data_IF_183596316389
#
_entry.id   IF_183596316389
#
_cell.length_a   1.000
_cell.length_b   1.000
_cell.length_c   1.000
_cell.angle_alpha   90.00
_cell.angle_beta   90.00
_cell.angle_gamma   90.00
#
_symmetry.space_group_name_H-M   'P 1'
#
loop_
_entity.id
_entity.type
_entity.pdbx_description
1 polymer ?
#
# COMPACT_ATOMS: atom_id res chain seq x y z
N UNK A 1 40.02 35.40 47.27
CA UNK A 1 40.31 34.42 46.66
C UNK A 1 39.45 34.29 45.38
N UNK A 2 39.51 34.43 44.52
CA UNK A 2 39.05 34.27 43.10
C UNK A 2 37.62 34.47 42.67
N UNK A 3 37.44 35.43 42.31
CA UNK A 3 36.74 35.73 40.80
C UNK A 3 37.11 34.18 39.97
N UNK A 4 35.82 33.08 40.43
CA UNK A 4 35.89 32.43 39.04
C UNK A 4 34.11 33.25 38.21
N UNK A 5 34.96 33.77 37.30
CA UNK A 5 33.98 33.87 36.21
C UNK A 5 33.84 32.20 35.40
N UNK A 6 32.78 31.68 35.93
CA UNK A 6 31.87 30.90 35.20
C UNK A 6 31.54 31.39 34.25
N UNK A 7 31.94 31.26 33.05
CA UNK A 7 31.23 32.05 32.04
C UNK A 7 30.37 30.14 31.96
N UNK A 8 29.05 30.67 32.34
CA UNK A 8 27.92 29.65 32.73
C UNK A 8 27.99 29.53 30.54
N UNK A 9 28.27 29.04 29.71
CA UNK A 9 27.94 28.84 28.77
C UNK A 9 26.54 27.78 28.78
N UNK A 10 25.37 28.71 28.16
CA UNK A 10 24.22 28.73 28.06
C UNK A 10 24.33 27.39 26.65
N UNK A 11 23.40 26.48 26.46
CA UNK A 11 23.51 25.28 25.50
C UNK A 11 22.28 26.21 24.86
N UNK A 12 21.72 26.72 25.15
CA UNK A 12 20.55 27.71 24.79
C UNK A 12 19.87 29.04 25.36
N UNK A 13 19.63 29.65 24.78
CA UNK A 13 19.06 31.40 24.53
C UNK A 13 17.78 31.08 25.75
N UNK A 14 17.56 31.68 26.79
CA UNK A 14 17.09 31.45 27.56
C UNK A 14 15.74 32.43 27.78
N UNK A 15 15.42 33.15 26.93
CA UNK A 15 14.35 34.14 26.79
C UNK A 15 13.60 34.22 25.76
N UNK A 16 13.10 33.32 25.07
CA UNK A 16 13.05 33.22 23.32
C UNK A 16 12.14 34.31 23.25
N UNK A 17 11.14 34.76 23.87
CA UNK A 17 10.62 35.93 24.37
C UNK A 17 11.32 37.11 23.54
N UNK A 18 11.83 37.30 24.24
CA UNK A 18 13.30 38.22 24.51
C UNK A 18 13.83 38.34 23.01
N UNK A 19 14.49 37.29 22.83
CA UNK A 19 15.01 37.51 20.98
C UNK A 19 14.08 37.70 19.97
N UNK A 20 12.90 36.89 19.89
CA UNK A 20 11.38 36.81 19.26
C UNK A 20 11.50 38.26 19.00
N UNK A 21 11.01 38.79 19.99
CA UNK A 21 10.77 40.70 20.01
C UNK A 21 12.09 41.64 19.43
N UNK A 22 13.62 40.96 19.83
CA UNK A 22 14.36 41.76 18.89
C UNK A 22 14.96 41.37 17.99
N UNK A 23 14.80 40.84 17.00
CA UNK A 23 14.93 40.11 15.77
C UNK A 23 13.48 40.85 15.40
N UNK A 24 12.41 40.85 15.56
CA UNK A 24 11.13 41.50 14.92
C UNK A 24 11.43 42.87 14.73
N UNK A 25 11.96 43.62 15.55
CA UNK A 25 12.22 44.73 15.80
C UNK A 25 13.04 45.21 14.58
N UNK A 26 14.94 44.79 14.67
CA UNK A 26 15.47 44.76 13.96
C UNK A 26 15.34 45.02 11.95
N UNK A 27 13.86 43.67 11.98
CA UNK A 27 13.80 43.72 10.63
C UNK A 27 12.82 44.14 10.16
N UNK A 28 11.89 44.96 11.17
CA UNK A 28 10.72 45.96 11.08
C UNK A 28 11.29 46.84 10.39
N UNK A 29 12.52 47.61 11.13
CA UNK A 29 13.19 48.70 10.65
C UNK A 29 14.16 48.85 9.06
N UNK A 30 14.24 47.82 8.73
CA UNK A 30 14.65 46.94 6.99
C UNK A 30 13.65 47.05 6.60
N UNK A 31 12.45 46.58 7.12
CA UNK A 31 11.73 46.27 5.50
C UNK A 31 10.52 47.68 5.84
N UNK A 32 10.30 48.72 6.88
CA UNK A 32 9.84 50.14 6.43
C UNK A 32 10.93 50.90 5.31
N UNK A 33 9.68 51.29 3.84
CA UNK A 33 10.62 52.17 3.29
C UNK A 33 11.32 53.28 3.63
N UNK A 34 10.90 54.18 4.28
CA UNK A 34 11.56 55.00 5.06
C UNK A 34 12.49 55.35 5.82
N UNK A 35 12.19 54.35 6.14
CA UNK A 35 13.89 53.83 7.42
C UNK A 35 14.67 52.95 6.50
N UNK A 36 14.63 52.47 5.60
CA UNK A 36 15.39 51.68 4.37
C UNK A 36 16.16 52.52 4.04
N UNK A 37 15.23 53.30 2.99
CA UNK A 37 15.97 54.21 2.51
C UNK A 37 16.97 55.72 3.16
N UNK A 38 16.66 55.98 4.36
CA UNK A 38 17.61 56.71 5.32
C UNK A 38 18.68 55.88 5.68
N UNK A 39 18.73 54.88 5.74
CA UNK A 39 19.79 53.76 6.15
C UNK A 39 20.28 53.60 5.17
N UNK A 40 19.87 53.43 3.77
CA UNK A 40 20.83 53.16 2.44
C UNK A 40 21.50 54.47 2.34
N UNK A 41 20.82 55.92 2.51
CA UNK A 41 21.30 56.86 2.59
C UNK A 41 23.00 57.16 3.50
N UNK A 42 23.06 56.58 4.60
CA UNK A 42 24.17 56.73 5.63
C UNK A 42 25.26 55.75 4.89
N UNK A 43 24.81 54.19 4.36
CA UNK A 43 25.80 52.73 4.27
C UNK A 43 26.33 53.00 2.98
N UNK A 44 25.59 53.22 2.33
CA UNK A 44 25.79 53.13 0.77
C UNK A 44 25.40 54.32 -0.14
N UNK A 45 25.87 55.41 -0.01
CA UNK A 45 25.44 56.82 -0.50
C UNK A 45 26.03 56.83 -1.98
N UNK A 46 26.93 56.11 -2.28
CA UNK A 46 27.16 55.84 -3.62
C UNK A 46 26.10 55.01 -4.71
N UNK A 47 24.66 54.83 -4.55
CA UNK A 47 23.46 54.72 -5.14
C UNK A 47 23.75 53.16 -5.81
N UNK A 48 24.39 52.01 -4.66
CA UNK A 48 24.20 50.66 -5.48
C UNK A 48 22.79 50.54 -5.20
N UNK A 49 22.49 49.24 -6.33
CA UNK A 49 20.68 48.76 -6.35
C UNK A 49 20.44 47.77 -5.29
N UNK A 50 20.34 48.27 -3.82
CA UNK A 50 20.25 47.66 -2.88
C UNK A 50 18.36 47.81 -2.51
N UNK A 51 17.71 46.89 -2.44
CA UNK A 51 16.23 47.33 -2.79
C UNK A 51 15.92 45.97 -1.20
N UNK A 52 15.06 46.48 -0.27
CA UNK A 52 13.96 45.60 0.37
C UNK A 52 14.29 44.43 0.20
N UNK A 53 13.98 43.60 -0.65
CA UNK A 53 13.95 42.30 -1.37
C UNK A 53 15.46 41.61 -1.53
N UNK A 54 16.70 42.15 -2.32
CA UNK A 54 17.77 41.76 -2.03
C UNK A 54 18.65 41.95 -0.70
N UNK A 55 17.95 42.60 -0.13
CA UNK A 55 18.55 42.69 1.45
C UNK A 55 18.25 41.60 2.36
N UNK A 56 16.69 41.68 2.35
CA UNK A 56 15.95 40.46 3.13
C UNK A 56 16.48 39.12 2.60
N UNK A 57 16.72 38.57 1.05
CA UNK A 57 16.97 37.70 0.20
C UNK A 57 18.45 37.33 0.95
N UNK A 58 19.55 38.46 1.22
CA UNK A 58 20.69 38.12 1.77
C UNK A 58 20.74 37.67 3.20
N UNK A 59 19.79 38.11 4.00
CA UNK A 59 20.02 38.24 5.46
C UNK A 59 19.11 37.03 6.34
N UNK A 60 17.97 36.76 5.59
CA UNK A 60 17.38 35.76 5.92
C UNK A 60 18.14 34.02 6.11
N UNK A 61 19.04 34.10 5.50
CA UNK A 61 20.06 32.57 5.31
C UNK A 61 20.42 32.98 6.65
N UNK A 62 20.83 33.56 7.29
CA UNK A 62 21.94 34.12 7.62
C UNK A 62 21.03 34.17 9.20
N UNK A 63 19.96 34.94 9.44
CA UNK A 63 19.74 34.90 10.55
C UNK A 63 18.73 33.57 11.10
N UNK A 64 18.80 32.28 9.86
CA UNK A 64 18.48 30.96 10.22
C UNK A 64 19.17 29.77 10.72
N UNK A 65 20.37 30.75 10.17
CA UNK A 65 22.02 29.85 10.66
C UNK A 65 21.80 30.31 12.19
N UNK A 66 22.25 31.46 12.08
CA UNK A 66 21.97 31.98 13.94
C UNK A 66 21.19 31.71 14.79
N UNK A 67 19.69 31.37 14.02
CA UNK A 67 18.83 31.25 15.52
C UNK A 67 19.09 29.51 15.15
N UNK A 68 19.55 28.63 14.61
CA UNK A 68 20.25 27.50 14.90
C UNK A 68 21.15 27.11 15.71
N UNK A 69 21.78 28.21 15.52
CA UNK A 69 23.04 28.08 16.52
C UNK A 69 22.49 28.66 18.18
N UNK A 70 21.80 29.71 18.48
CA UNK A 70 21.73 29.86 19.63
C UNK A 70 20.13 29.30 20.11
N UNK A 71 19.43 28.33 19.22
CA UNK A 71 18.19 27.73 19.71
C UNK A 71 17.87 26.82 19.13
N UNK A 72 18.64 25.66 19.35
CA UNK A 72 19.19 24.02 18.58
C UNK A 72 17.89 23.18 18.70
N UNK A 73 17.14 23.36 19.94
CA UNK A 73 15.56 22.55 20.50
C UNK A 73 14.55 23.17 19.50
N UNK A 74 14.65 23.90 18.92
CA UNK A 74 13.26 24.66 18.25
C UNK A 74 13.28 24.21 17.12
N UNK A 75 12.20 24.16 16.29
CA UNK A 75 11.97 24.55 14.70
C UNK A 75 12.03 25.98 14.65
N UNK A 76 13.28 26.05 13.35
CA UNK A 76 13.52 27.12 13.42
C UNK A 76 12.64 27.85 11.85
N UNK A 77 11.80 27.08 10.98
CA UNK A 77 10.77 27.42 10.40
C UNK A 77 9.86 28.08 10.91
N UNK A 78 9.34 27.55 11.93
CA UNK A 78 8.02 27.42 12.99
C UNK A 78 8.51 28.84 13.61
N UNK A 79 9.79 28.95 14.30
CA UNK A 79 10.12 30.27 15.09
C UNK A 79 10.07 31.39 13.81
N UNK A 80 10.79 31.15 12.54
CA UNK A 80 10.65 32.67 12.11
C UNK A 80 9.20 33.03 11.72
N UNK A 81 8.49 32.01 11.28
CA UNK A 81 7.02 32.24 10.98
C UNK A 81 6.46 33.30 12.28
N UNK A 82 6.69 32.66 13.51
CA UNK A 82 6.33 33.76 14.82
C UNK A 82 6.87 34.65 14.69
N UNK A 83 7.79 35.05 14.84
CA UNK A 83 8.83 36.16 14.45
C UNK A 83 7.90 37.55 13.70
N UNK A 84 8.03 36.87 12.55
CA UNK A 84 7.40 37.68 11.49
C UNK A 84 5.96 38.27 11.63
N UNK A 85 5.27 36.88 11.92
CA UNK A 85 3.58 36.72 11.25
C UNK A 85 3.08 38.49 11.15
N UNK A 86 3.51 39.61 12.23
CA UNK A 86 2.98 40.90 11.51
C UNK A 86 3.80 41.30 10.47
N UNK A 87 4.98 40.77 9.99
CA UNK A 87 5.31 41.80 8.95
C UNK A 87 5.10 41.60 7.44
N UNK A 88 4.49 42.38 6.79
CA UNK A 88 4.25 42.79 5.45
C UNK A 88 4.60 41.85 4.19
N UNK A 89 5.86 42.30 4.39
CA UNK A 89 7.42 41.96 3.63
C UNK A 89 7.54 40.78 3.53
N UNK A 90 7.96 40.42 4.61
CA UNK A 90 8.62 39.22 5.28
C UNK A 90 8.71 37.99 5.29
N UNK A 91 7.30 38.13 5.99
CA UNK A 91 6.22 37.09 6.34
C UNK A 91 6.15 35.83 5.21
N UNK A 92 5.38 36.61 4.21
CA UNK A 92 4.98 35.86 3.02
C UNK A 92 6.33 34.99 2.06
N UNK A 93 7.68 35.85 1.92
CA UNK A 93 8.45 34.76 1.79
C UNK A 93 8.80 33.66 2.60
N UNK A 94 8.99 34.26 3.81
CA UNK A 94 9.23 32.94 4.79
C UNK A 94 8.34 31.66 4.54
N UNK A 95 7.03 32.00 4.66
CA UNK A 95 5.76 31.16 4.62
C UNK A 95 5.91 30.27 3.05
N UNK A 96 6.01 31.08 1.64
CA UNK A 96 6.61 30.33 0.94
C UNK A 96 7.85 29.91 0.68
N UNK A 97 8.83 29.59 1.06
CA UNK A 97 9.87 29.19 1.17
C UNK A 97 9.40 27.60 1.80
N UNK A 98 8.89 27.64 3.45
CA UNK A 98 8.22 26.88 4.38
C UNK A 98 7.75 25.94 3.42
N UNK A 99 6.74 26.67 2.65
CA UNK A 99 5.87 25.56 2.14
C UNK A 99 6.31 24.78 0.87
N UNK A 100 7.03 25.40 0.17
CA UNK A 100 7.57 24.89 -1.18
C UNK A 100 8.69 23.68 -0.68
N UNK A 101 9.14 24.28 0.61
CA UNK A 101 10.01 22.99 1.42
C UNK A 101 9.23 21.82 1.74
N UNK A 102 8.10 22.13 2.30
CA UNK A 102 7.16 20.75 2.70
C UNK A 102 6.88 20.33 1.52
N UNK A 103 6.35 20.48 -0.12
CA UNK A 103 5.54 20.60 -1.17
C UNK A 103 6.78 19.36 -1.63
N UNK A 104 8.22 19.85 -1.90
CA UNK A 104 9.11 19.01 -2.13
C UNK A 104 9.25 18.01 -1.57
N UNK A 105 9.17 18.12 -0.52
CA UNK A 105 9.48 16.55 0.58
C UNK A 105 8.13 15.93 0.29
N UNK A 106 6.81 16.24 0.38
CA UNK A 106 5.93 15.38 0.03
C UNK A 106 6.21 14.51 -1.58
N UNK A 107 6.40 15.60 -2.26
CA UNK A 107 6.13 14.99 -3.98
C UNK A 107 7.39 13.87 -4.14
N UNK A 108 8.76 14.18 -3.39
CA UNK A 108 9.74 13.00 -3.00
C UNK A 108 8.99 12.06 -2.40
N UNK A 109 8.44 11.87 -1.78
CA UNK A 109 7.69 10.72 -1.14
C UNK A 109 6.20 10.11 -1.67
N UNK A 110 5.64 10.86 -2.53
CA UNK A 110 5.18 10.44 -3.61
C UNK A 110 5.48 9.36 -5.02
N UNK A 111 6.18 10.19 -5.73
CA UNK A 111 7.11 9.85 -6.43
C UNK A 111 7.77 8.73 -6.28
N UNK A 112 8.84 8.63 -4.93
CA UNK A 112 8.96 7.98 -4.53
C UNK A 112 8.77 5.93 -4.46
N UNK A 113 7.07 6.37 -4.23
CA UNK A 113 5.91 5.78 -4.16
C UNK A 113 5.49 5.09 -5.33
N UNK A 114 5.33 6.07 -6.34
CA UNK A 114 5.21 5.51 -7.74
C UNK A 114 5.67 4.65 -8.61
N UNK A 115 7.24 5.51 -8.22
CA UNK A 115 8.50 4.51 -8.93
C UNK A 115 8.74 2.76 -8.31
N UNK A 116 8.05 2.79 -7.07
CA UNK A 116 7.76 1.76 -6.58
C UNK A 116 6.52 0.70 -7.03
N UNK A 117 5.07 1.31 -7.25
CA UNK A 117 4.18 0.70 -7.80
C UNK A 117 4.38 0.88 -8.65
N UNK A 118 5.00 1.45 -9.56
CA UNK A 118 5.14 0.81 -11.35
C UNK A 118 6.05 -0.74 -11.58
N UNK A 119 6.93 -0.36 -10.91
CA UNK A 119 7.90 -1.79 -10.44
C UNK A 119 7.31 -3.43 -10.46
N UNK A 120 6.19 -2.85 -9.06
CA UNK A 120 4.82 -3.70 -8.87
C UNK A 120 4.49 -4.27 -9.62
N UNK A 121 3.68 -3.62 -10.41
CA UNK A 121 2.98 -3.61 -11.42
C UNK A 121 3.72 -4.64 -13.01
N UNK A 122 5.02 -4.67 -13.03
CA UNK A 122 5.42 -4.93 -14.31
C UNK A 122 5.40 -6.48 -14.24
N UNK A 123 5.26 -7.50 -15.44
CA UNK A 123 5.39 -8.31 -15.20
C UNK A 123 3.36 -9.49 -15.34
N UNK A 124 3.73 -10.47 -15.22
CA UNK A 124 2.56 -11.33 -14.77
C UNK A 124 1.92 -11.26 -13.58
N UNK A 125 0.56 -11.08 -13.07
CA UNK A 125 0.08 -11.10 -11.85
C UNK A 125 0.44 -12.28 -11.15
N UNK A 126 0.90 -11.47 -9.43
CA UNK A 126 1.25 -13.28 -8.69
C UNK A 126 0.32 -12.59 -7.45
N UNK A 127 -0.02 -13.59 -6.65
CA UNK A 127 -0.59 -13.32 -5.69
C UNK A 127 -0.29 -12.16 -4.40
N UNK A 128 1.11 -12.84 -4.31
CA UNK A 128 1.88 -11.72 -3.91
C UNK A 128 1.91 -10.40 -3.73
N UNK A 129 1.59 -10.03 -4.96
CA UNK A 129 1.58 -8.67 -5.21
C UNK A 129 0.57 -7.64 -4.85
N UNK A 130 -0.50 -8.32 -4.36
CA UNK A 130 -1.87 -7.66 -3.16
C UNK A 130 -1.47 -7.37 -1.71
N UNK A 131 -0.29 -7.99 -1.01
CA UNK A 131 0.05 -7.96 -0.06
C UNK A 131 1.31 -7.10 -0.29
N UNK A 132 2.02 -6.41 -1.32
CA UNK A 132 3.04 -5.65 -1.69
C UNK A 132 2.33 -4.44 -1.63
N UNK A 133 1.16 -4.66 -2.65
CA UNK A 133 0.61 -3.20 -3.07
C UNK A 133 -0.16 -2.65 -1.51
N UNK A 134 -0.51 -3.40 -0.84
CA UNK A 134 -1.17 -2.55 0.62
C UNK A 134 0.21 -2.65 1.51
N UNK A 135 0.93 -2.95 1.58
CA UNK A 135 2.24 -2.81 2.06
C UNK A 135 3.10 -1.86 1.50
N UNK A 136 3.23 -0.99 0.22
CA UNK A 136 3.66 -0.06 0.00
C UNK A 136 2.48 1.02 0.64
N UNK A 137 1.50 0.80 -0.03
CA UNK A 137 -0.05 1.78 0.48
C UNK A 137 0.43 2.63 1.66
N UNK A 138 0.48 1.14 2.98
CA UNK A 138 0.71 1.86 3.80
C UNK A 138 2.11 2.13 4.58
N UNK A 139 3.16 2.19 3.81
CA UNK A 139 4.56 2.56 4.12
C UNK A 139 4.72 4.31 3.19
N UNK A 140 3.98 4.16 2.53
CA UNK A 140 3.75 5.50 1.95
C UNK A 140 2.90 6.72 2.66
N UNK A 141 1.59 6.13 3.22
CA UNK A 141 1.07 6.52 3.92
C UNK A 141 1.72 7.28 5.27
N UNK A 142 2.79 6.41 6.00
CA UNK A 142 3.14 6.35 6.85
C UNK A 142 4.11 7.87 6.80
N UNK A 143 5.11 7.83 5.73
CA UNK A 143 6.07 8.81 5.15
C UNK A 143 5.15 10.07 5.43
N UNK A 144 4.28 10.17 4.46
CA UNK A 144 3.20 11.08 3.89
C UNK A 144 3.14 11.93 5.60
N UNK A 145 2.29 11.11 6.11
CA UNK A 145 1.59 11.92 8.00
C UNK A 145 2.15 12.70 8.49
N UNK A 146 3.71 12.32 8.65
CA UNK A 146 4.66 13.31 9.12
C UNK A 146 4.87 14.93 8.91
N UNK A 147 5.07 14.77 7.32
CA UNK A 147 4.44 16.25 6.45
C UNK A 147 3.34 16.80 6.24
N UNK A 148 2.63 15.68 6.24
CA UNK A 148 0.85 16.68 6.40
C UNK A 148 0.70 16.98 7.79
N UNK A 149 1.03 16.67 8.71
CA UNK A 149 1.06 16.78 10.26
C UNK A 149 1.65 17.97 10.42
N UNK A 150 3.14 18.46 9.97
CA UNK A 150 3.48 19.63 9.76
C UNK A 150 2.81 20.87 9.50
N UNK A 151 1.99 20.36 8.14
CA UNK A 151 1.03 20.77 6.99
C UNK A 151 0.14 21.67 8.09
N UNK A 152 -0.43 20.22 8.25
CA UNK A 152 -1.44 20.61 9.40
C UNK A 152 -1.39 21.82 10.66
N UNK A 153 -0.16 21.58 10.91
CA UNK A 153 0.22 22.60 12.32
C UNK A 153 0.33 23.99 11.89
N UNK A 154 0.88 23.83 10.21
CA UNK A 154 1.18 25.52 9.87
C UNK A 154 -0.05 26.37 9.41
N UNK A 155 -1.04 25.48 8.50
CA UNK A 155 -2.35 26.38 8.16
C UNK A 155 -3.18 25.81 8.41
N UNK A 156 -3.32 25.22 9.30
CA UNK A 156 -4.69 24.70 9.68
C UNK A 156 -5.67 24.03 8.92
N UNK A 157 -6.59 23.01 9.71
CA UNK A 157 -7.01 21.77 8.86
C UNK A 157 -8.06 22.53 7.41
N UNK A 158 -8.10 23.06 7.36
CA UNK A 158 -9.28 23.86 6.23
C UNK A 158 -8.74 24.57 5.12
N UNK A 159 -7.24 24.78 5.54
CA UNK A 159 -6.18 25.66 4.42
C UNK A 159 -6.39 24.72 2.84
N UNK A 160 -6.80 25.15 1.84
CA UNK A 160 -6.53 24.91 0.98
C UNK A 160 -5.43 23.73 0.43
N UNK A 161 -4.12 24.19 0.41
CA UNK A 161 -2.82 23.95 0.30
C UNK A 161 -2.47 22.51 1.12
N UNK A 162 -3.09 22.73 2.30
CA UNK A 162 -2.97 21.17 3.33
C UNK A 162 -3.88 20.48 2.39
N UNK A 163 -5.28 20.24 2.31
CA UNK A 163 -5.84 19.90 1.97
C UNK A 163 -5.56 19.03 0.47
N UNK A 164 -4.87 19.95 -0.50
CA UNK A 164 -4.90 19.71 -1.75
C UNK A 164 -3.52 18.43 -1.77
N UNK A 165 -2.63 18.76 -0.44
CA UNK A 165 -1.51 17.51 0.21
C UNK A 165 -1.99 16.09 0.24
N UNK A 166 -3.13 16.64 1.19
CA UNK A 166 -4.20 15.56 1.91
C UNK A 166 -4.38 14.86 0.41
N UNK A 167 -4.83 15.02 -0.47
CA UNK A 167 -5.74 14.64 -0.96
C UNK A 167 -4.46 13.77 -1.98
N UNK A 168 -3.62 14.14 -3.11
CA UNK A 168 -2.83 13.99 -3.50
C UNK A 168 -2.03 12.57 -2.66
N UNK A 169 -1.52 12.75 -1.35
CA UNK A 169 -1.29 11.64 -0.90
C UNK A 169 -1.87 10.48 -0.41
N UNK A 170 -3.40 10.67 -0.44
CA UNK A 170 -4.05 9.52 0.11
C UNK A 170 -4.74 8.99 -1.98
N UNK A 171 -4.82 9.69 -2.60
CA UNK A 171 -4.66 9.32 -3.83
C UNK A 171 -3.38 8.23 -4.72
N UNK A 172 -2.36 8.90 -4.28
CA UNK A 172 -0.99 7.81 -4.57
C UNK A 172 -1.03 6.61 -3.51
N UNK A 173 -1.61 6.90 -2.26
CA UNK A 173 -2.21 5.04 -1.16
C UNK A 173 -3.04 4.60 -2.35
N UNK A 174 -4.22 4.99 -2.76
CA UNK A 174 -5.27 4.35 -3.04
C UNK A 174 -4.92 3.39 -4.25
N UNK A 175 -3.97 4.21 -5.29
CA UNK A 175 -3.16 3.85 -6.92
C UNK A 175 -2.55 2.48 -6.36
N UNK A 176 -1.44 2.42 -5.16
CA UNK A 176 -0.99 1.35 -4.58
C UNK A 176 -1.60 -0.04 -4.23
N UNK A 177 -3.16 0.35 -3.98
CA UNK A 177 -4.03 -0.88 -3.89
C UNK A 177 -4.89 -1.27 -4.89
N UNK A 178 -5.28 0.08 -5.61
CA UNK A 178 -6.29 -0.55 -6.74
C UNK A 178 -5.85 -0.85 -8.08
N UNK A 179 -4.27 -0.40 -8.41
CA UNK A 179 -4.10 -0.76 -9.49
C UNK A 179 -3.31 -2.24 -9.48
N UNK A 180 -3.15 -2.76 -8.44
CA UNK A 180 -2.80 -4.21 -7.68
C UNK A 180 -4.09 -4.93 -8.10
N UNK A 181 -4.67 -4.36 -7.86
CA UNK A 181 -6.33 -5.47 -7.29
C UNK A 181 -7.08 -5.32 -8.74
N UNK A 182 -6.93 -4.27 -9.49
CA UNK A 182 -7.25 -4.51 -11.10
C UNK A 182 -6.37 -4.78 -11.75
N UNK A 183 -5.22 -4.96 -11.83
CA UNK A 183 -3.97 -6.42 -12.30
C UNK A 183 -4.72 -7.78 -11.91
N UNK A 184 -5.09 -8.10 -10.32
CA UNK A 184 -5.71 -8.92 -10.12
C UNK A 184 -6.79 -9.77 -11.09
N UNK A 185 -8.08 -8.57 -11.08
CA UNK A 185 -9.38 -8.83 -11.99
C UNK A 185 -8.72 -9.29 -12.99
N UNK A 186 -8.03 -8.91 -14.15
CA UNK A 186 -7.68 -8.91 -15.06
C UNK A 186 -6.88 -10.45 -15.35
N UNK A 187 -6.34 -10.96 -14.25
CA UNK A 187 -5.37 -11.69 -14.48
C UNK A 187 -6.87 -13.29 -14.00
N UNK A 188 -7.53 -13.15 -13.18
CA UNK A 188 -8.86 -13.79 -13.52
C UNK A 188 -9.56 -13.43 -14.70
N UNK A 189 -9.83 -12.67 -14.70
CA UNK A 189 -10.83 -12.60 -16.23
C UNK A 189 -10.08 -13.17 -17.62
N UNK A 190 -8.89 -13.56 -17.52
CA UNK A 190 -7.83 -14.21 -18.89
C UNK A 190 -7.86 -15.33 -18.21
N UNK A 191 -8.30 -15.91 -17.39
CA UNK A 191 -8.16 -17.36 -16.98
C UNK A 191 -6.78 -17.29 -16.58
N UNK A 192 -5.68 -16.64 -16.38
CA UNK A 192 -4.23 -16.73 -16.15
C UNK A 192 -3.82 -17.46 -14.87
N UNK A 193 -5.36 -17.97 -14.06
CA UNK A 193 -4.97 -18.56 -12.59
C UNK A 193 -5.65 -19.73 -12.69
N UNK A 194 -4.79 -20.82 -11.92
CA UNK A 194 -5.18 -22.18 -11.51
C UNK A 194 -5.95 -22.25 -10.03
N UNK A 195 -7.01 -22.66 -9.84
CA UNK A 195 -7.90 -22.64 -8.14
C UNK A 195 -6.47 -22.62 -7.45
N UNK A 196 -5.50 -23.19 -7.31
CA UNK A 196 -4.59 -23.47 -6.12
C UNK A 196 -3.70 -21.83 -6.11
N UNK A 197 -3.85 -21.15 -6.72
CA UNK A 197 -3.05 -19.43 -6.96
C UNK A 197 -4.32 -18.65 -6.19
N UNK A 198 -6.06 -19.02 -6.32
CA UNK A 198 -6.57 -18.34 -5.92
C UNK A 198 -7.06 -18.25 -4.05
N UNK A 199 -6.25 -19.11 -3.43
CA UNK A 199 -6.07 -19.77 -2.26
C UNK A 199 -5.03 -18.83 -1.57
N UNK A 200 -3.83 -18.55 -2.27
CA UNK A 200 -3.05 -17.84 -1.78
C UNK A 200 -2.74 -16.09 -2.30
N UNK A 201 -4.20 -15.90 -2.67
CA UNK A 201 -4.33 -14.43 -2.90
C UNK A 201 -5.41 -13.66 -1.56
N UNK A 202 -4.69 -13.20 -0.52
CA UNK A 202 -5.03 -12.12 0.09
C UNK A 202 -5.31 -10.68 -0.09
N UNK A 203 -6.51 -10.53 -0.09
CA UNK A 203 -7.36 -8.92 0.04
C UNK A 203 -7.20 -8.38 1.92
N UNK A 204 -7.47 -9.27 2.66
CA UNK A 204 -7.15 -8.13 4.20
C UNK A 204 -6.28 -7.08 4.06
N UNK A 205 -4.96 -6.58 3.84
CA UNK A 205 -4.38 -5.90 3.46
C UNK A 205 -4.80 -4.96 2.93
N UNK A 206 -5.25 -5.03 1.95
CA UNK A 206 -6.09 -3.82 0.91
C UNK A 206 -7.16 -3.19 1.67
N UNK A 207 -8.18 -4.25 2.53
CA UNK A 207 -9.08 -3.62 3.33
C UNK A 207 -8.77 -3.01 4.16
N UNK A 208 -7.88 -3.20 4.99
CA UNK A 208 -7.23 -2.74 5.78
C UNK A 208 -6.66 -1.16 5.54
N UNK A 209 -6.01 -0.97 4.72
CA UNK A 209 -5.27 -0.03 4.12
C UNK A 209 -6.60 1.14 3.77
N UNK A 210 -7.19 0.46 3.10
CA UNK A 210 -8.53 1.58 2.73
C UNK A 210 -9.72 1.88 3.47
N UNK A 211 -9.69 1.04 4.67
CA UNK A 211 -10.47 1.38 5.98
C UNK A 211 -9.46 2.53 6.85
N UNK A 212 -8.89 2.14 7.25
CA UNK A 212 -7.73 3.04 7.87
C UNK A 212 -7.77 4.46 7.13
N UNK A 213 -7.14 4.84 5.93
CA UNK A 213 -7.52 5.76 5.10
C UNK A 213 -8.83 6.68 5.54
N UNK A 214 -10.03 5.89 4.89
CA UNK A 214 -11.57 6.58 5.13
C UNK A 214 -11.52 7.07 6.52
N UNK A 215 -11.31 6.13 7.59
CA UNK A 215 -10.84 6.37 9.20
C UNK A 215 -10.29 8.08 9.19
N UNK A 216 -9.02 7.85 8.86
CA UNK A 216 -8.14 9.51 9.09
C UNK A 216 -8.80 10.59 8.21
N UNK A 217 -9.81 10.45 6.90
CA UNK A 217 -9.90 11.36 6.20
C UNK A 217 -11.48 11.57 6.34
N UNK A 218 -11.91 10.88 7.82
CA UNK A 218 -13.36 11.33 8.29
C UNK A 218 -13.89 12.42 8.56
N UNK A 219 -13.24 13.95 8.58
CA UNK A 219 -13.26 15.20 8.79
C UNK A 219 -13.21 15.96 8.18
N UNK A 220 -12.28 15.40 6.78
CA UNK A 220 -11.78 16.31 5.80
C UNK A 220 -13.16 16.03 4.70
N UNK A 221 -12.71 17.35 3.85
CA UNK A 221 -13.21 17.41 2.68
C UNK A 221 -12.42 17.40 1.31
N UNK A 222 -12.31 16.46 1.26
CA UNK A 222 -11.22 16.23 -0.17
C UNK A 222 -11.69 14.72 -0.99
N UNK A 223 -11.67 15.27 -2.26
CA UNK A 223 -12.19 14.14 -3.50
C UNK A 223 -11.98 13.00 -3.52
N UNK A 224 -10.85 12.03 -2.94
CA UNK A 224 -10.36 11.19 -3.19
C UNK A 224 -11.47 10.50 -1.93
N UNK A 225 -11.60 10.58 -1.31
CA UNK A 225 -12.30 10.30 -0.02
C UNK A 225 -13.76 9.61 -0.76
N UNK A 226 -14.51 10.08 -1.98
CA UNK A 226 -15.02 8.54 -2.32
C UNK A 226 -15.05 7.87 -3.05
N UNK A 227 -13.95 7.57 -4.21
CA UNK A 227 -13.24 6.99 -4.92
C UNK A 227 -12.25 5.85 -3.92
N UNK A 228 -11.83 6.25 -2.40
CA UNK A 228 -11.58 5.17 -1.76
C UNK A 228 -12.88 4.71 -0.98
N UNK A 229 -13.62 5.02 -0.87
CA UNK A 229 -14.92 4.43 -0.20
C UNK A 229 -15.23 3.29 -1.18
N UNK A 230 -15.77 3.69 -3.09
CA UNK A 230 -16.10 2.81 -3.73
C UNK A 230 -15.15 1.56 -4.13
N UNK A 231 -14.06 1.49 -3.77
CA UNK A 231 -13.25 0.92 -4.19
C UNK A 231 -13.01 -0.05 -3.04
N UNK A 232 -13.27 0.42 -1.74
CA UNK A 232 -12.88 -0.22 -0.58
C UNK A 232 -14.37 -1.69 -0.73
N UNK A 233 -15.36 -0.59 -1.36
CA UNK A 233 -16.65 -1.90 -1.20
C UNK A 233 -16.88 -3.10 -1.98
N UNK A 234 -16.21 -2.28 -3.50
CA UNK A 234 -15.86 -3.69 -4.96
C UNK A 234 -14.55 -4.40 -4.25
N UNK A 235 -13.64 -3.85 -2.93
CA UNK A 235 -12.85 -4.97 -2.83
C UNK A 235 -13.25 -6.02 -1.88
N UNK A 236 -14.15 -5.56 -0.87
CA UNK A 236 -14.84 -6.41 0.17
C UNK A 236 -15.26 -7.54 -0.51
N UNK A 237 -16.18 -7.56 -1.56
CA UNK A 237 -17.39 -8.32 -2.52
C UNK A 237 -16.41 -8.36 -3.28
N UNK A 238 -15.72 -8.82 -3.78
CA UNK A 238 -14.56 -9.71 -4.03
C UNK A 238 -13.86 -10.83 -3.23
N UNK A 239 -13.75 -10.12 -2.14
CA UNK A 239 -13.19 -10.82 -0.68
C UNK A 239 -13.83 -11.81 -0.22
N UNK A 240 -15.51 -11.61 -0.36
CA UNK A 240 -16.06 -12.53 0.36
C UNK A 240 -16.51 -13.51 -0.39
N UNK A 241 -16.41 -13.02 -2.10
CA UNK A 241 -16.86 -14.09 -3.27
C UNK A 241 -15.79 -15.11 -2.96
N UNK A 242 -14.10 -14.61 -2.57
CA UNK A 242 -13.31 -15.74 -2.66
C UNK A 242 -13.03 -16.15 -1.18
N UNK A 243 -13.73 -15.47 0.15
CA UNK A 243 -13.35 -16.47 1.40
C UNK A 243 -14.52 -17.69 0.92
N UNK A 244 -15.69 -17.52 0.01
CA UNK A 244 -17.00 -18.34 -0.27
C UNK A 244 -16.25 -19.37 -0.81
N UNK A 245 -15.43 -19.38 -1.84
CA UNK A 245 -15.12 -20.54 -2.95
C UNK A 245 -14.09 -21.08 -1.85
N UNK A 246 -13.32 -20.50 -1.07
CA UNK A 246 -12.47 -21.33 0.16
C UNK A 246 -13.02 -22.07 0.73
N UNK A 247 -14.08 -21.43 1.74
CA UNK A 247 -14.69 -22.53 2.51
C UNK A 247 -15.28 -23.47 1.36
N UNK A 248 -16.08 -23.34 0.52
CA UNK A 248 -16.80 -24.09 -0.04
C UNK A 248 -15.79 -25.27 -0.71
N UNK A 249 -14.47 -25.03 -0.49
CA UNK A 249 -13.62 -26.35 -0.76
C UNK A 249 -13.05 -26.82 0.48
N UNK A 250 -13.14 -25.98 1.52
CA UNK A 250 -12.77 -26.80 3.14
C UNK A 250 -13.87 -27.41 3.66
N UNK A 251 -15.63 -27.82 3.33
CA UNK A 251 -16.30 -28.29 3.66
C UNK A 251 -16.56 -29.61 2.73
N UNK A 252 -15.88 -29.28 1.94
CA UNK A 252 -15.46 -30.92 0.74
C UNK A 252 -14.20 -30.95 1.05
N UNK A 253 -12.78 -31.46 1.52
CA UNK A 253 -12.17 -32.29 1.81
C UNK A 253 -11.93 -33.33 0.86
N UNK A 254 -13.09 -33.88 0.26
CA UNK A 254 -13.15 -35.52 0.13
C UNK A 254 -13.29 -35.29 -1.16
N UNK A 255 -12.83 -34.12 -2.57
CA UNK A 255 -13.01 -34.38 -3.94
C UNK A 255 -12.03 -33.83 -4.82
N UNK A 256 -10.56 -33.36 -4.61
CA UNK A 256 -9.37 -33.02 -4.89
C UNK A 256 -8.84 -34.34 -5.22
N UNK A 257 -8.91 -35.57 -4.66
CA UNK A 257 -7.69 -36.56 -5.53
C UNK A 257 -8.79 -38.34 -5.48
N UNK A 258 -10.36 -38.04 -5.49
CA UNK A 258 -11.05 -39.28 -5.56
C UNK A 258 -11.47 -39.56 -6.77
N UNK A 259 -10.65 -39.92 -7.40
CA UNK A 259 -10.40 -39.82 -9.04
C UNK A 259 -10.38 -41.99 -9.12
N UNK A 260 -11.19 -42.41 -10.07
CA UNK A 260 -10.87 -43.91 -10.51
C UNK A 260 -9.47 -43.32 -11.22
N UNK A 261 -8.66 -42.95 -10.64
CA UNK A 261 -7.42 -42.41 -11.72
C UNK A 261 -7.25 -43.84 -13.07
N UNK A 262 -7.62 -44.96 -12.61
CA UNK A 262 -7.26 -45.98 -14.00
C UNK A 262 -7.87 -45.66 -14.83
N UNK A 263 -9.32 -45.57 -14.59
CA UNK A 263 -10.33 -45.45 -15.91
C UNK A 263 -10.14 -44.26 -16.28
N UNK A 264 -9.47 -43.17 -15.55
CA UNK A 264 -9.69 -41.52 -16.31
C UNK A 264 -8.48 -41.98 -17.48
N UNK A 265 -7.29 -42.08 -16.83
CA UNK A 265 -6.24 -42.57 -17.70
C UNK A 265 -6.45 -43.38 -18.85
N UNK A 266 -6.98 -44.48 -18.77
CA UNK A 266 -7.57 -45.47 -19.60
C UNK A 266 -8.66 -44.60 -20.79
N UNK A 267 -9.71 -43.96 -20.27
CA UNK A 267 -10.75 -43.77 -21.24
C UNK A 267 -10.50 -42.06 -21.34
N UNK A 268 -9.50 -41.54 -21.04
CA UNK A 268 -9.13 -40.32 -22.09
C UNK A 268 -9.83 -38.96 -21.18
N UNK A 269 -10.96 -39.36 -20.45
CA UNK A 269 -11.74 -38.28 -20.05
C UNK A 269 -12.56 -38.69 -18.43
N UNK A 270 -11.95 -37.94 -17.79
CA UNK A 270 -13.07 -37.79 -16.26
C UNK A 270 -14.70 -37.93 -16.87
N UNK A 271 -15.23 -37.42 -17.33
CA UNK A 271 -16.71 -37.40 -17.31
C UNK A 271 -16.98 -38.63 -18.96
N UNK A 272 -16.53 -39.63 -19.30
CA UNK A 272 -16.30 -40.80 -19.62
C UNK A 272 -17.63 -41.11 -18.92
N UNK A 273 -18.42 -41.64 -19.46
CA UNK A 273 -19.67 -42.27 -19.26
C UNK A 273 -19.62 -43.99 -17.94
N UNK A 274 -18.52 -44.68 -18.62
CA UNK A 274 -18.00 -45.83 -17.93
C UNK A 274 -17.27 -45.05 -16.59
N UNK A 275 -16.26 -44.19 -16.55
CA UNK A 275 -15.81 -43.56 -15.39
C UNK A 275 -17.17 -43.34 -14.49
N UNK A 276 -17.96 -42.59 -15.08
CA UNK A 276 -19.02 -42.14 -13.91
C UNK A 276 -19.95 -43.27 -13.55
N UNK A 277 -19.63 -43.94 -14.08
CA UNK A 277 -20.71 -45.89 -13.80
C UNK A 277 -19.76 -45.99 -12.85
N UNK A 278 -18.27 -46.55 -12.89
CA UNK A 278 -17.62 -47.45 -11.75
C UNK A 278 -17.43 -46.40 -10.69
N UNK A 279 -17.34 -45.08 -10.22
CA UNK A 279 -17.29 -44.05 -9.68
C UNK A 279 -19.01 -44.18 -8.37
N UNK A 280 -20.06 -44.06 -9.28
CA UNK A 280 -20.98 -44.48 -8.51
C UNK A 280 -21.18 -45.98 -7.42
N UNK A 281 -20.66 -46.94 -8.89
CA UNK A 281 -20.49 -48.34 -7.77
C UNK A 281 -19.25 -48.13 -6.74
N UNK A 282 -17.89 -47.75 -6.94
CA UNK A 282 -17.68 -47.04 -5.44
C UNK A 282 -18.56 -46.30 -4.60
N UNK A 283 -19.19 -45.59 -5.08
CA UNK A 283 -20.06 -44.82 -4.10
C UNK A 283 -20.90 -45.78 -2.91
N UNK A 284 -21.36 -46.04 -3.94
CA UNK A 284 -22.70 -46.67 -3.62
C UNK A 284 -22.76 -48.48 -3.23
N UNK A 285 -21.68 -49.06 -3.75
CA UNK A 285 -21.19 -50.14 -3.13
C UNK A 285 -20.69 -50.97 -3.02
N UNK A 286 -19.20 -50.26 -2.72
CA UNK A 286 -18.04 -50.73 -2.25
C UNK A 286 -17.94 -49.42 -0.72
N UNK A 287 -18.21 -48.23 -0.80
CA UNK A 287 -18.13 -47.89 0.62
C UNK A 287 -19.24 -48.10 1.73
N UNK A 288 -20.52 -48.76 0.98
CA UNK A 288 -20.97 -49.01 2.12
C UNK A 288 -20.80 -50.78 2.48
N UNK A 289 -19.32 -51.26 2.86
CA UNK A 289 -18.90 -52.56 3.04
C UNK A 289 -18.12 -52.05 4.32
N UNK A 290 -18.04 -53.00 5.03
CA UNK A 290 -16.84 -52.49 6.21
C UNK A 290 -15.52 -52.50 5.71
N UNK A 291 -15.05 -53.21 4.46
CA UNK A 291 -13.80 -53.28 4.09
C UNK A 291 -13.74 -52.13 2.83
N UNK A 292 -14.76 -51.41 2.73
CA UNK A 292 -15.03 -50.99 1.30
C UNK A 292 -13.94 -49.36 1.70
N UNK A 293 -13.65 -48.57 2.61
CA UNK A 293 -12.82 -47.49 3.01
C UNK A 293 -11.74 -48.20 3.08
N UNK A 294 -11.02 -49.15 3.55
CA UNK A 294 -9.49 -49.92 3.09
C UNK A 294 -9.24 -50.45 2.18
N UNK A 295 -10.38 -50.84 1.10
CA UNK A 295 -10.12 -50.90 -0.40
C UNK A 295 -9.61 -50.19 -1.26
N UNK A 296 -10.74 -48.70 -1.29
CA UNK A 296 -11.04 -47.78 -1.78
C UNK A 296 -9.11 -47.02 -1.19
N UNK A 297 -8.75 -47.09 0.13
CA UNK A 297 -7.80 -46.65 -0.01
C UNK A 297 -6.41 -46.87 -0.17
N UNK A 298 -6.33 -48.39 -0.30
CA UNK A 298 -5.24 -48.99 -1.21
C UNK A 298 -5.47 -48.92 -2.89
N UNK A 299 -6.59 -48.72 -3.32
CA UNK A 299 -6.39 -48.29 -4.38
C UNK A 299 -6.08 -46.94 -5.49
N UNK A 300 -6.03 -45.92 -3.96
CA UNK A 300 -6.04 -44.40 -4.21
C UNK A 300 -4.25 -44.40 -4.22
N UNK A 301 -4.02 -45.08 -3.42
CA UNK A 301 -2.61 -45.36 -3.02
C UNK A 301 -1.81 -45.90 -4.48
N UNK A 302 -2.16 -47.22 -4.73
CA UNK A 302 -1.47 -48.23 -5.99
C UNK A 302 -1.80 -47.61 -7.81
N UNK A 303 -3.43 -47.16 -7.47
CA UNK A 303 -3.73 -46.99 -8.49
C UNK A 303 -3.25 -45.77 -8.83
N UNK A 304 -2.92 -45.08 -8.49
CA UNK A 304 -2.72 -43.24 -9.18
C UNK A 304 -1.33 -43.11 -9.37
N UNK A 305 -0.48 -44.68 -9.06
CA UNK A 305 1.17 -45.14 -9.70
C UNK A 305 0.84 -45.73 -10.76
N UNK A 306 -0.58 -46.36 -10.88
CA UNK A 306 -0.27 -47.52 -12.28
C UNK A 306 -0.38 -46.43 -13.08
N UNK A 307 -2.06 -45.21 -13.31
CA UNK A 307 -2.47 -44.13 -13.56
C UNK A 307 -1.37 -43.39 -15.21
N UNK A 308 -0.39 -43.29 -13.82
CA UNK A 308 0.90 -42.46 -14.84
C UNK A 308 1.75 -43.01 -15.73
N UNK A 309 1.76 -44.61 -15.22
CA UNK A 309 2.09 -45.77 -16.82
C UNK A 309 1.35 -45.72 -17.93
N UNK A 310 0.03 -45.67 -17.17
CA UNK A 310 -1.27 -46.38 -18.52
C UNK A 310 -1.26 -44.90 -19.19
N UNK A 311 -1.31 -43.92 -19.41
CA UNK A 311 -1.98 -42.59 -19.39
C UNK A 311 -0.51 -41.83 -20.96
N UNK A 312 0.76 -42.71 -20.89
CA UNK A 312 1.34 -42.50 -21.58
C UNK A 312 1.46 -43.20 -22.80
N UNK A 313 0.70 -44.62 -22.55
CA UNK A 313 1.15 -45.95 -23.49
C UNK A 313 -0.58 -46.60 -24.02
N UNK A 314 -0.52 -46.47 -25.82
CA UNK A 314 -1.70 -46.76 -25.89
C UNK A 314 -2.05 -48.55 -25.81
N UNK A 315 -0.76 -49.11 -25.76
CA UNK A 315 -1.04 -50.54 -25.49
C UNK A 315 -1.47 -50.77 -24.19
N UNK A 316 -1.17 -50.04 -23.21
CA UNK A 316 -1.57 -50.26 -22.24
C UNK A 316 -2.95 -50.14 -21.39
N UNK A 317 -3.42 -48.35 -22.37
CA UNK A 317 -4.76 -48.06 -22.01
C UNK A 317 -5.82 -49.43 -22.97
N UNK A 318 -5.39 -49.91 -24.12
CA UNK A 318 -6.00 -51.01 -24.77
C UNK A 318 -6.02 -52.31 -23.46
N UNK A 319 -4.84 -52.84 -22.87
CA UNK A 319 -4.74 -53.67 -21.86
C UNK A 319 -5.92 -53.58 -21.06
N UNK A 320 -5.70 -52.22 -20.05
CA UNK A 320 -6.48 -51.73 -18.78
C UNK A 320 -8.10 -51.67 -19.18
N UNK A 321 -8.17 -51.37 -20.31
CA UNK A 321 -9.48 -51.68 -21.03
C UNK A 321 -10.20 -53.00 -20.59
N UNK A 322 -9.55 -53.82 -21.26
CA UNK A 322 -10.40 -55.08 -21.38
C UNK A 322 -10.30 -55.74 -20.33
N UNK A 323 -9.21 -55.59 -19.51
CA UNK A 323 -8.69 -56.65 -18.02
C UNK A 323 -9.52 -55.57 -17.02
N UNK A 324 -9.30 -54.61 -16.67
CA UNK A 324 -9.77 -53.94 -15.73
C UNK A 324 -11.08 -53.10 -15.48
N UNK A 325 -11.27 -52.29 -17.00
CA UNK A 325 -12.69 -51.69 -16.79
C UNK A 325 -13.98 -52.40 -17.58
N UNK A 326 -13.74 -53.20 -18.32
CA UNK A 326 -14.97 -53.86 -18.61
C UNK A 326 -15.60 -54.85 -17.80
N UNK A 327 -14.81 -55.64 -16.77
CA UNK A 327 -14.82 -56.78 -15.86
C UNK A 327 -15.60 -55.85 -14.40
N UNK A 328 -14.88 -54.82 -14.12
CA UNK A 328 -15.84 -53.94 -13.10
C UNK A 328 -16.94 -53.19 -13.73
N UNK A 329 -17.19 -52.91 -14.77
CA UNK A 329 -18.03 -52.21 -15.27
C UNK A 329 -19.54 -53.49 -15.43
N UNK A 330 -19.23 -54.79 -15.71
CA UNK A 330 -19.89 -55.44 -15.62
C UNK A 330 -20.30 -55.95 -14.20
N UNK A 331 -19.28 -56.12 -13.05
CA UNK A 331 -19.84 -56.48 -11.90
C UNK A 331 -21.08 -55.52 -11.27
N UNK A 332 -20.22 -54.06 -11.52
CA UNK A 332 -20.90 -52.94 -11.03
C UNK A 332 -22.71 -52.85 -11.31
N UNK A 333 -22.68 -53.06 -13.02
CA UNK A 333 -24.45 -53.54 -13.30
C UNK A 333 -25.08 -54.80 -12.79
N UNK A 334 -24.10 -55.81 -12.76
CA UNK A 334 -24.58 -57.16 -11.87
C UNK A 334 -25.19 -56.76 -10.51
N UNK A 335 -24.03 -56.34 -9.77
CA UNK A 335 -24.48 -56.20 -8.51
C UNK A 335 -25.59 -55.36 -7.81
N UNK A 336 -25.56 -54.15 -9.07
CA UNK A 336 -26.52 -53.16 -9.14
C UNK A 336 -28.44 -53.65 -9.19
N UNK A 337 -28.39 -54.92 -9.84
CA UNK A 337 -29.69 -55.42 -9.86
C UNK A 337 -29.59 -56.29 -8.39
#
# INVERSE_FOLDING_TARGET
NHSSLEIIAFDEHKDLNRLKEAVKHKFNLVSNEDSFASLKELVAPDGKDTSIESFVAFILPKLKDFLGELVPTENIDRLLLDIFQSNPVIYPKIKAEVLGSLEARMNKVLNDSELLRNRLLEGRFSSRKLTQGSSLGSKTLHSAKNILKEMKVFLGINDSFYLDNVDKAYSEVNYCGILVFNKFIESLNNNEFQISDLNQCNLNGLVDLYSDALKELRHLEVPIKTTIAQNLTGIREVKNQLDEIKSAKRLNPSNSNSGCFIATATLGSYDHSLVLELRQFRDEWILTKRWGKDFVSWYYYYGGIAAKVIEDKTVLKRMSYLFIILPLVFLARVVKK
#
